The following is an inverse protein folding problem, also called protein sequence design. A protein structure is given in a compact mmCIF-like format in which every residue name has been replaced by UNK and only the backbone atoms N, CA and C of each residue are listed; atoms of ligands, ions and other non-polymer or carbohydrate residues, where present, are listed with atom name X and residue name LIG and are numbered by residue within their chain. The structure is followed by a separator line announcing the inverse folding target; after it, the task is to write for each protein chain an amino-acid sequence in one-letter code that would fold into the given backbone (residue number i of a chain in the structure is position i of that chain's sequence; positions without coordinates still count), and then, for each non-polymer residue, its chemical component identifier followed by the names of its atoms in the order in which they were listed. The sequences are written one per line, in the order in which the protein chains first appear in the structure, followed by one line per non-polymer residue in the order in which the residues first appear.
data_IF_957193174016
#
_entry.id   IF_957193174016
#
_cell.length_a   1.000
_cell.length_b   1.000
_cell.length_c   1.000
_cell.angle_alpha   90.00
_cell.angle_beta   90.00
_cell.angle_gamma   90.00
#
_symmetry.space_group_name_H-M   'P 1'
#
loop_
_entity.id
_entity.type
_entity.pdbx_description
1 polymer ?
#
# COMPACT_ATOMS: atom_id res chain seq x y z
N UNK A 1 23.67 1.46 -6.97
CA UNK A 1 22.51 2.99 -6.50
C UNK A 1 21.59 2.26 -5.67
N UNK A 2 20.76 2.53 -4.74
CA UNK A 2 20.06 1.98 -4.28
C UNK A 2 18.62 3.55 -5.09
N UNK A 3 17.45 2.48 -5.62
CA UNK A 3 16.20 3.11 -6.52
C UNK A 3 15.29 3.17 -5.09
N UNK A 4 14.48 4.16 -5.40
CA UNK A 4 13.41 4.61 -3.83
C UNK A 4 11.95 4.66 -5.10
N UNK A 5 11.32 4.01 -4.42
CA UNK A 5 10.22 4.17 -5.01
C UNK A 5 8.66 4.96 -3.77
N UNK A 6 7.81 5.94 -4.07
CA UNK A 6 6.93 6.41 -3.06
C UNK A 6 5.76 6.31 -3.63
N UNK A 7 5.07 5.95 -2.69
CA UNK A 7 3.40 5.53 -2.98
C UNK A 7 2.32 5.28 -1.64
N UNK A 8 1.14 5.71 -2.24
CA UNK A 8 0.17 5.69 -0.91
C UNK A 8 -1.23 4.89 -1.51
N UNK A 9 -1.01 4.77 -0.10
CA UNK A 9 -2.74 4.31 -0.33
C UNK A 9 -3.64 5.61 -0.08
N UNK A 10 -4.43 5.60 -1.51
CA UNK A 10 -5.44 6.78 -1.47
C UNK A 10 -6.99 6.17 -1.20
N UNK A 11 -7.26 6.84 -0.40
CA UNK A 11 -8.90 5.55 0.32
C UNK A 11 -9.30 6.26 1.14
N UNK A 12 -10.72 5.84 1.72
CA UNK A 12 -11.57 6.40 2.38
C UNK A 12 -10.89 6.78 3.91
N UNK A 13 -11.62 7.45 4.67
CA UNK A 13 -11.27 8.24 6.13
C UNK A 13 -11.73 7.18 6.78
N UNK A 14 -10.98 7.26 8.13
CA UNK A 14 -11.41 6.25 9.27
C UNK A 14 -11.17 5.24 9.37
N UNK A 15 -10.61 4.35 8.89
CA UNK A 15 -10.02 3.32 8.46
C UNK A 15 -8.99 2.70 9.76
N UNK A 16 -8.10 3.67 10.29
CA UNK A 16 -7.45 3.93 11.70
C UNK A 16 -7.85 3.60 12.87
N UNK A 17 -9.72 3.90 12.82
CA UNK A 17 -10.39 3.38 13.98
C UNK A 17 -10.31 1.97 14.14
N UNK A 18 -10.17 0.89 13.11
CA UNK A 18 -10.36 -0.72 13.06
C UNK A 18 -12.03 -0.64 12.79
N UNK A 19 -12.77 0.24 12.41
CA UNK A 19 -14.01 -0.25 11.79
C UNK A 19 -14.02 -0.05 10.49
N UNK A 20 -14.21 -1.04 9.26
CA UNK A 20 -14.18 -1.15 7.80
C UNK A 20 -15.64 -0.85 7.59
N UNK A 21 -16.24 0.86 7.73
CA UNK A 21 -17.66 0.67 7.21
C UNK A 21 -17.53 0.50 5.42
N UNK A 22 -18.59 -0.41 5.31
CA UNK A 22 -19.12 -0.49 3.68
C UNK A 22 -19.93 0.55 2.85
N UNK A 23 -20.05 1.71 3.21
CA UNK A 23 -20.60 3.04 2.79
C UNK A 23 -20.81 4.37 3.43
N UNK A 24 -20.59 5.35 2.94
CA UNK A 24 -20.95 7.04 3.11
C UNK A 24 -19.07 7.02 3.84
N UNK A 25 -18.04 6.71 3.82
CA UNK A 25 -17.09 6.80 4.05
C UNK A 25 -16.50 8.76 3.27
N UNK A 26 -16.03 9.32 3.69
CA UNK A 26 -15.58 10.51 3.14
C UNK A 26 -13.79 10.13 2.53
N UNK A 27 -13.60 10.92 1.40
CA UNK A 27 -12.34 10.77 0.51
C UNK A 27 -11.65 12.26 0.59
N UNK A 28 -11.58 13.00 2.13
CA UNK A 28 -12.18 14.72 1.38
C UNK A 28 -10.05 14.78 2.12
N UNK A 29 -9.21 13.74 2.44
CA UNK A 29 -8.03 13.78 2.32
C UNK A 29 -7.15 13.86 0.95
N UNK A 30 -8.02 13.27 0.06
CA UNK A 30 -7.54 13.57 -1.62
C UNK A 30 -7.32 14.83 -1.22
N UNK A 31 -8.08 15.69 -0.99
CA UNK A 31 -7.58 17.27 -1.35
C UNK A 31 -6.25 17.42 -1.01
N UNK A 32 -5.45 16.61 -0.01
CA UNK A 32 -4.20 16.81 0.66
C UNK A 32 -3.19 16.50 -0.98
N UNK A 33 -3.50 15.80 -1.56
CA UNK A 33 -2.28 15.22 -2.38
C UNK A 33 -1.56 16.16 -3.07
N UNK A 34 -2.11 17.28 -3.55
CA UNK A 34 -0.77 18.42 -4.21
C UNK A 34 0.32 18.93 -3.16
N UNK A 35 0.04 18.27 -1.83
CA UNK A 35 1.20 19.18 -0.49
C UNK A 35 2.17 18.42 -1.12
N UNK A 36 2.06 16.97 -1.65
CA UNK A 36 3.12 15.90 -2.19
C UNK A 36 3.55 16.92 -3.24
N UNK A 37 3.33 17.37 -4.09
CA UNK A 37 3.88 17.22 -5.54
C UNK A 37 5.58 17.79 -5.29
N UNK A 38 6.04 18.97 -4.14
CA UNK A 38 7.79 18.98 -4.27
C UNK A 38 8.65 17.55 -4.53
N UNK A 39 7.61 16.57 -3.82
CA UNK A 39 8.58 15.05 -4.19
C UNK A 39 8.66 15.11 -5.56
N UNK A 40 7.72 15.14 -6.69
CA UNK A 40 8.01 14.67 -7.90
C UNK A 40 8.78 15.93 -8.63
N UNK A 41 8.47 17.21 -8.52
CA UNK A 41 8.49 18.62 -9.29
C UNK A 41 10.05 18.58 -8.91
N UNK A 42 10.60 18.96 -7.58
CA UNK A 42 11.81 19.45 -6.93
C UNK A 42 12.56 18.42 -6.72
N UNK A 43 11.88 17.04 -6.28
CA UNK A 43 13.02 15.98 -6.03
C UNK A 43 12.99 14.80 -6.88
N UNK A 44 12.20 14.72 -7.84
CA UNK A 44 12.36 13.49 -9.01
C UNK A 44 11.64 12.23 -8.84
N UNK A 45 11.24 12.18 -7.41
CA UNK A 45 10.63 11.00 -7.08
C UNK A 45 8.81 11.52 -7.87
N UNK A 46 8.19 10.32 -8.84
CA UNK A 46 7.22 10.27 -9.24
C UNK A 46 6.62 9.58 -8.25
N UNK A 47 5.26 9.72 -7.38
CA UNK A 47 4.26 8.89 -6.88
C UNK A 47 3.21 7.94 -7.83
N UNK A 48 3.49 7.07 -6.74
CA UNK A 48 2.59 5.40 -7.25
C UNK A 48 1.12 6.02 -6.47
N UNK A 49 0.18 6.35 -6.70
CA UNK A 49 -1.14 6.54 -6.02
C UNK A 49 -2.17 5.34 -6.32
N UNK A 50 -2.06 4.19 -5.36
CA UNK A 50 -3.21 3.02 -5.24
C UNK A 50 -4.23 3.80 -4.87
N UNK A 51 -5.45 3.90 -5.48
CA UNK A 51 -6.65 4.33 -5.48
C UNK A 51 -7.76 3.15 -4.87
N UNK A 52 -8.51 3.70 -4.18
CA UNK A 52 -9.94 2.64 -3.58
C UNK A 52 -11.31 3.21 -4.81
N UNK A 53 -11.68 1.92 -4.84
CA UNK A 53 -12.76 2.32 -5.24
C UNK A 53 -13.83 3.75 -4.96
N UNK A 54 -14.11 4.07 -3.94
CA UNK A 54 -14.44 5.13 -3.06
C UNK A 54 -13.66 6.56 -3.83
N UNK A 55 -12.46 6.38 -4.09
CA UNK A 55 -11.74 7.57 -4.52
C UNK A 55 -12.27 7.92 -5.95
N UNK A 56 -12.43 6.76 -6.82
CA UNK A 56 -12.90 6.98 -8.33
C UNK A 56 -14.05 7.35 -8.29
N UNK A 57 -15.02 6.58 -7.69
CA UNK A 57 -16.47 7.26 -7.45
C UNK A 57 -16.37 8.61 -6.95
N UNK A 58 -15.61 9.01 -6.21
CA UNK A 58 -15.89 11.08 -5.96
C UNK A 58 -15.30 11.84 -7.37
N UNK A 59 -16.10 12.39 -7.76
CA UNK A 59 -15.67 13.53 -8.54
C UNK A 59 -14.40 14.90 -8.41
N UNK A 60 -14.85 14.61 -6.88
CA UNK A 60 -13.70 15.68 -6.33
C UNK A 60 -12.48 15.34 -6.40
N UNK A 61 -12.57 14.09 -5.51
CA UNK A 61 -11.30 13.15 -5.88
C UNK A 61 -10.75 13.06 -7.17
N UNK A 62 -11.15 12.94 -8.34
CA UNK A 62 -10.69 12.46 -9.69
C UNK A 62 -10.66 13.67 -9.96
N UNK A 63 -10.75 15.18 -9.95
CA UNK A 63 -10.31 16.17 -10.33
C UNK A 63 -8.28 16.59 -9.67
N UNK A 64 -8.40 15.71 -8.49
CA UNK A 64 -7.17 16.13 -7.45
C UNK A 64 -6.36 15.10 -8.44
N UNK A 65 -6.66 13.87 -8.40
CA UNK A 65 -5.70 12.68 -9.31
C UNK A 65 -5.59 12.88 -10.48
N UNK A 66 -6.15 13.75 -11.55
CA UNK A 66 -6.02 14.16 -12.62
C UNK A 66 -4.56 15.28 -12.63
N UNK A 67 -5.06 16.11 -11.48
CA UNK A 67 -3.72 16.86 -11.41
C UNK A 67 -2.28 16.30 -10.66
N UNK A 68 -2.49 15.15 -9.84
CA UNK A 68 -1.38 14.89 -9.76
C UNK A 68 -0.96 13.62 -10.74
N UNK A 69 -1.58 13.38 -11.77
CA UNK A 69 -1.06 12.40 -12.79
C UNK A 69 -0.27 13.12 -13.93
N UNK A 70 -1.37 14.52 -14.47
CA UNK A 70 -1.05 15.26 -15.48
C UNK A 70 0.38 15.86 -15.23
N UNK A 71 0.33 16.54 -13.84
CA UNK A 71 1.06 17.82 -13.99
C UNK A 71 2.20 17.48 -13.08
N UNK A 72 2.12 16.38 -12.59
CA UNK A 72 3.09 15.38 -11.40
C UNK A 72 3.78 14.61 -11.93
N UNK A 73 3.07 13.47 -13.05
CA UNK A 73 3.48 12.61 -13.36
C UNK A 73 3.17 11.51 -12.20
N UNK A 74 2.17 11.92 -11.67
CA UNK A 74 1.75 10.44 -10.79
C UNK A 74 1.52 9.32 -11.39
N UNK A 75 1.93 7.74 -11.51
CA UNK A 75 1.27 6.69 -11.61
C UNK A 75 -0.02 6.45 -10.28
N UNK A 76 -1.20 5.73 -11.25
CA UNK A 76 -2.20 5.99 -10.96
C UNK A 76 -2.60 4.41 -10.83
N UNK A 77 -2.86 3.75 -9.59
CA UNK A 77 -2.83 2.23 -9.06
C UNK A 77 -4.22 1.87 -9.01
N UNK A 78 -4.37 0.63 -8.77
CA UNK A 78 -5.84 0.12 -7.83
C UNK A 78 -5.35 -0.22 -6.36
N UNK A 79 -6.25 -0.02 -5.56
CA UNK A 79 -6.14 -0.43 -4.20
C UNK A 79 -7.16 -0.89 -3.68
N UNK A 80 -7.69 -2.65 -3.91
CA UNK A 80 -8.47 -2.66 -3.51
C UNK A 80 -9.04 -3.58 -1.81
N UNK A 81 -10.44 -2.40 -1.15
CA UNK A 81 -10.90 -2.61 -0.40
C UNK A 81 -12.64 -3.52 -0.43
N UNK A 82 -11.72 -4.95 -0.18
CA UNK A 82 -13.00 -5.73 -0.38
C UNK A 82 -14.16 -5.14 0.48
N UNK A 83 -14.66 -4.40 1.79
CA UNK A 83 -15.52 -4.15 2.28
C UNK A 83 -16.44 -3.21 1.81
N UNK A 84 -15.69 -2.40 0.79
CA UNK A 84 -15.90 -0.76 0.52
C UNK A 84 -16.39 -1.12 -1.10
N UNK A 85 -15.75 -2.01 -1.48
CA UNK A 85 -16.03 -2.34 -3.59
C UNK A 85 -16.94 -3.15 -3.69
N UNK A 86 -18.11 -2.54 -4.67
CA UNK A 86 -19.53 -3.00 -4.91
C UNK A 86 -19.04 -4.70 -5.65
N UNK A 87 -19.91 -5.42 -5.41
CA UNK A 87 -21.03 -5.64 -4.73
C UNK A 87 -20.70 -5.47 -3.15
N UNK A 88 -21.47 -4.94 -2.65
CA UNK A 88 -22.32 -5.01 -1.17
C UNK A 88 -22.37 -6.84 -0.96
N UNK A 89 -21.78 -7.30 0.09
CA UNK A 89 -22.19 -8.68 -0.27
C UNK A 89 -21.88 -8.93 1.96
N UNK A 90 -22.66 -9.51 2.67
CA UNK A 90 -22.35 -9.93 3.74
C UNK A 90 -21.38 -10.65 4.09
N UNK A 91 -20.88 -11.58 3.42
CA UNK A 91 -19.92 -12.13 3.55
C UNK A 91 -18.26 -11.53 3.83
N UNK A 92 -17.57 -12.12 5.23
CA UNK A 92 -16.64 -11.49 5.67
C UNK A 92 -15.92 -12.76 5.94
N UNK A 93 -14.72 -13.30 6.06
CA UNK A 93 -14.09 -13.00 4.30
C UNK A 93 -14.34 -13.39 3.12
N UNK A 94 -14.60 -12.17 1.86
CA UNK A 94 -15.06 -13.01 0.84
C UNK A 94 -14.75 -14.00 0.18
N UNK A 95 -15.59 -14.80 -0.44
CA UNK A 95 -14.58 -15.92 -0.69
C UNK A 95 -14.33 -15.71 -2.36
N UNK A 96 -13.81 -16.23 -3.53
CA UNK A 96 -13.44 -15.79 -4.45
C UNK A 96 -13.80 -15.47 -5.53
N UNK A 97 -14.87 -15.87 -6.42
CA UNK A 97 -15.72 -15.33 -6.98
C UNK A 97 -16.06 -13.75 -6.56
N UNK A 98 -16.53 -13.81 -5.50
CA UNK A 98 -17.00 -12.07 -5.14
C UNK A 98 -15.70 -11.10 -5.18
N UNK A 99 -14.45 -11.87 -4.84
CA UNK A 99 -13.22 -10.86 -5.03
C UNK A 99 -12.97 -10.89 -6.02
N UNK A 100 -12.85 -11.62 -7.00
CA UNK A 100 -13.23 -11.35 -8.62
C UNK A 100 -13.98 -10.33 -8.95
N UNK A 101 -14.99 -10.31 -8.81
CA UNK A 101 -16.32 -9.34 -9.04
C UNK A 101 -15.78 -7.85 -8.44
N UNK A 102 -15.42 -7.77 -7.37
CA UNK A 102 -15.17 -6.64 -6.46
C UNK A 102 -13.79 -6.03 -7.42
N UNK A 103 -12.47 -7.19 -8.02
CA UNK A 103 -11.81 -6.20 -8.43
C UNK A 103 -12.19 -6.19 -9.66
N UNK A 104 -12.66 -6.38 -10.59
CA UNK A 104 -13.21 -5.58 -11.69
C UNK A 104 -13.85 -4.97 -11.73
N UNK A 105 -14.88 -4.57 -10.75
CA UNK A 105 -15.86 -3.32 -10.34
C UNK A 105 -14.44 -2.35 -10.52
N UNK A 106 -13.37 -2.27 -9.17
CA UNK A 106 -12.26 -1.60 -9.25
C UNK A 106 -11.96 -1.15 -10.46
N UNK A 107 -11.32 -1.83 -10.91
CA UNK A 107 -10.63 -1.64 -12.43
C UNK A 107 -11.41 -1.35 -13.44
N UNK A 108 -12.25 -1.72 -13.83
CA UNK A 108 -13.35 -0.75 -15.03
C UNK A 108 -13.50 0.55 -13.89
N UNK A 109 -13.87 1.08 -13.16
CA UNK A 109 -13.93 2.56 -12.33
C UNK A 109 -12.71 3.29 -12.67
N UNK A 110 -11.57 2.20 -12.27
CA UNK A 110 -9.94 3.06 -12.70
C UNK A 110 -9.33 3.06 -14.04
N UNK A 111 -9.93 2.02 -15.14
CA UNK A 111 -10.44 2.47 -16.72
C UNK A 111 -10.57 3.14 -17.05
N UNK A 112 -12.16 3.69 -16.82
CA UNK A 112 -12.87 4.79 -16.81
C UNK A 112 -12.40 6.07 -16.36
N UNK A 113 -11.78 5.73 -15.33
CA UNK A 113 -11.18 7.42 -15.19
C UNK A 113 -9.51 7.49 -15.84
N UNK A 114 -8.97 6.90 -16.08
CA UNK A 114 -7.89 6.77 -16.70
C UNK A 114 -7.67 6.88 -18.30
N UNK A 115 -8.30 6.17 -18.99
CA UNK A 115 -9.06 5.92 -20.45
C UNK A 115 -7.96 4.95 -20.94
N UNK A 116 -7.40 4.15 -19.94
CA UNK A 116 -6.32 2.67 -19.95
C UNK A 116 -6.30 2.01 -18.81
N UNK A 117 -5.82 0.38 -18.84
CA UNK A 117 -5.97 -0.19 -17.84
C UNK A 117 -4.95 0.47 -17.10
N UNK A 118 -5.51 -0.36 -15.63
CA UNK A 118 -4.80 -0.09 -14.39
C UNK A 118 -3.25 -0.87 -14.87
N UNK A 119 -2.86 -0.93 -13.79
CA UNK A 119 -1.39 -2.03 -14.50
C UNK A 119 -0.71 -2.09 -12.56
N UNK A 120 -1.24 -1.54 -11.91
CA UNK A 120 -0.32 -1.92 -10.59
C UNK A 120 -1.40 -1.58 -9.81
N UNK A 121 -1.28 -2.83 -8.21
CA UNK A 121 -1.90 -3.02 -7.51
C UNK A 121 -1.60 -3.26 -6.60
N UNK A 122 -2.58 -2.84 -5.30
CA UNK A 122 -2.66 -2.99 -4.13
C UNK A 122 -3.47 -3.54 -3.36
N UNK A 123 -3.48 -4.40 -2.14
CA UNK A 123 -4.22 -5.32 -1.65
C UNK A 123 -5.19 -4.61 -0.08
N UNK A 124 -6.17 -3.91 -0.23
CA UNK A 124 -6.08 -3.26 1.30
C UNK A 124 -5.52 -3.82 2.27
N UNK A 125 -5.57 -3.28 3.65
CA UNK A 125 -4.70 -4.37 4.71
C UNK A 125 -3.77 -5.68 5.00
N UNK A 126 -3.00 -5.06 3.20
CA UNK A 126 -2.33 -6.12 2.52
C UNK A 126 -2.54 -7.91 2.82
N UNK A 127 -4.04 -8.34 2.85
CA UNK A 127 -4.75 -9.34 3.07
C UNK A 127 -4.67 -10.15 1.59
N UNK A 128 -3.72 -10.17 0.90
CA UNK A 128 -3.19 -10.81 -0.34
C UNK A 128 -3.21 -12.16 -0.25
N UNK A 129 -4.43 -12.73 -0.18
CA UNK A 129 -5.13 -14.12 -0.28
C UNK A 129 -4.60 -15.03 -1.72
N UNK A 130 -3.58 -15.87 -1.18
CA UNK A 130 -3.49 -16.75 -2.82
C UNK A 130 -4.28 -17.11 -3.56
N UNK A 131 -5.12 -16.83 -3.76
CA UNK A 131 -6.63 -16.82 -4.95
C UNK A 131 -6.18 -15.48 -5.80
N UNK A 132 -6.07 -14.47 -4.78
CA UNK A 132 -5.65 -13.11 -5.56
C UNK A 132 -4.81 -12.87 -6.90
N UNK A 133 -3.56 -13.73 -6.26
CA UNK A 133 -2.68 -13.64 -7.70
C UNK A 133 -2.74 -13.99 -8.72
N UNK A 134 -3.55 -14.74 -9.35
CA UNK A 134 -4.30 -15.64 -10.54
C UNK A 134 -5.05 -14.32 -11.13
N UNK A 135 -5.83 -13.88 -9.89
CA UNK A 135 -7.03 -12.83 -10.48
C UNK A 135 -6.01 -11.75 -11.20
N UNK A 136 -5.29 -11.29 -10.44
CA UNK A 136 -4.37 -10.09 -10.47
C UNK A 136 -3.72 -9.97 -12.40
N UNK A 137 -2.89 -10.90 -12.15
CA UNK A 137 -2.37 -11.59 -13.65
C UNK A 137 -3.41 -11.97 -14.72
N UNK A 138 -4.77 -12.56 -14.27
CA UNK A 138 -5.86 -12.47 -15.48
C UNK A 138 -6.29 -11.52 -16.10
N UNK A 139 -6.18 -10.04 -14.82
CA UNK A 139 -6.87 -8.98 -15.24
C UNK A 139 -6.38 -7.84 -15.77
N UNK A 140 -4.19 -8.58 -16.16
CA UNK A 140 -3.51 -7.41 -16.95
C UNK A 140 -2.96 -6.84 -15.83
N UNK A 141 -2.57 -7.24 -14.33
CA UNK A 141 -2.12 -6.28 -13.79
C UNK A 141 -0.31 -6.99 -14.20
N UNK A 142 0.23 -5.99 -14.28
CA UNK A 142 2.21 -6.42 -13.98
C UNK A 142 2.46 -6.04 -12.60
N UNK A 143 2.33 -5.30 -11.54
CA UNK A 143 3.19 -4.92 -11.09
C UNK A 143 1.99 -5.32 -9.24
N UNK A 144 2.14 -6.26 -8.74
CA UNK A 144 1.49 -6.09 -7.15
C UNK A 144 2.38 -5.36 -6.09
N UNK A 145 1.73 -4.91 -5.41
CA UNK A 145 2.95 -4.20 -4.02
C UNK A 145 1.85 -4.61 -2.88
N UNK A 146 1.39 -5.63 -2.41
CA UNK A 146 0.54 -6.61 -1.64
C UNK A 146 1.09 -6.66 -0.68
N UNK A 147 2.55 -7.48 -0.77
CA UNK A 147 3.20 -8.04 0.14
C UNK A 147 4.28 -7.44 1.00
N UNK A 148 4.10 -7.68 2.66
CA UNK A 148 4.55 -6.61 3.61
C UNK A 148 5.07 -7.74 4.29
N UNK A 149 6.36 -8.07 3.89
CA UNK A 149 7.85 -8.88 4.28
C UNK A 149 8.10 -8.44 6.11
N UNK A 150 8.26 -9.52 6.86
CA UNK A 150 8.04 -9.47 8.56
C UNK A 150 6.78 -9.14 8.99
N UNK A 151 5.81 -9.71 8.15
CA UNK A 151 4.29 -9.83 8.71
C UNK A 151 3.83 -11.07 9.23
N UNK A 152 3.07 -11.47 9.81
CA UNK A 152 2.10 -12.29 9.71
C UNK A 152 1.05 -11.76 9.87
N UNK A 153 -0.43 -11.80 9.22
CA UNK A 153 -1.66 -11.81 9.51
C UNK A 153 -2.64 -12.77 10.12
N UNK A 154 -2.89 -12.45 11.13
CA UNK A 154 -3.91 -13.74 11.91
C UNK A 154 -4.97 -14.10 10.42
N UNK A 155 -5.64 -15.52 10.65
CA UNK A 155 -6.38 -15.73 9.72
C UNK A 155 -6.26 -15.03 8.11
N UNK A 156 -5.28 -14.53 7.23
CA UNK A 156 -4.55 -13.97 6.28
C UNK A 156 -3.48 -14.85 5.69
N UNK A 157 -2.22 -13.87 4.64
CA UNK A 157 -0.98 -14.34 4.60
C UNK A 157 -0.30 -14.49 5.79
N UNK A 158 1.30 -15.21 5.29
CA UNK A 158 1.95 -15.13 6.33
C UNK A 158 3.41 -14.24 4.97
N UNK A 159 3.47 -13.19 5.41
CA UNK A 159 4.72 -12.94 4.72
C UNK A 159 5.83 -12.40 5.00
N UNK A 160 5.60 -13.46 6.25
CA UNK A 160 7.51 -13.02 6.72
C UNK A 160 8.64 -13.26 6.31
N UNK A 161 8.62 -14.46 6.04
CA UNK A 161 9.75 -14.56 5.35
C UNK A 161 9.75 -14.13 3.88
N UNK A 162 9.19 -13.25 3.41
CA UNK A 162 8.73 -12.62 1.92
C UNK A 162 10.23 -11.58 1.61
N UNK A 163 10.71 -11.69 0.61
CA UNK A 163 12.11 -11.24 -0.02
C UNK A 163 11.31 -9.64 0.88
N UNK A 164 12.34 -9.03 0.44
CA UNK A 164 12.13 -7.43 1.18
C UNK A 164 12.49 -6.93 -0.52
N UNK A 165 13.27 -6.99 -1.54
CA UNK A 165 13.37 -6.25 -2.57
C UNK A 165 12.48 -6.98 -4.00
N UNK A 166 12.03 -6.25 -4.59
CA UNK A 166 11.47 -6.47 -5.85
C UNK A 166 11.77 -8.14 -6.51
N UNK A 167 10.40 -9.05 -6.55
CA UNK A 167 10.86 -10.51 -6.92
C UNK A 167 9.75 -10.78 -7.84
N UNK A 168 10.12 -11.99 -8.51
CA UNK A 168 8.93 -11.76 -10.29
C UNK A 168 8.14 -13.24 -9.09
N UNK A 169 6.89 -13.13 -9.54
CA UNK A 169 6.20 -14.54 -9.42
C UNK A 169 5.38 -14.91 -10.64
N UNK A 170 4.67 -16.04 -10.65
CA UNK A 170 3.91 -16.87 -11.79
C UNK A 170 2.63 -16.40 -11.02
N UNK A 171 1.89 -15.85 -12.34
CA UNK A 171 0.66 -15.84 -12.39
C UNK A 171 -0.22 -16.48 -13.23
N UNK A 172 -1.26 -16.21 -13.76
CA UNK A 172 -2.42 -16.82 -14.35
C UNK A 172 -1.75 -17.95 -15.59
N UNK A 173 -1.93 -18.97 -15.83
CA UNK A 173 -0.97 -19.73 -16.58
C UNK A 173 0.21 -19.38 -17.00
N UNK A 174 1.07 -19.12 -16.28
CA UNK A 174 2.69 -18.73 -16.20
C UNK A 174 3.01 -17.27 -16.56
N UNK A 175 1.99 -16.44 -16.62
CA UNK A 175 2.14 -14.85 -16.82
C UNK A 175 3.09 -14.04 -15.90
N UNK A 176 4.09 -13.53 -15.69
CA UNK A 176 5.06 -12.77 -14.71
C UNK A 176 4.43 -11.76 -14.46
N UNK A 177 4.10 -11.68 -13.00
CA UNK A 177 3.76 -10.83 -12.05
C UNK A 177 5.17 -10.43 -11.15
N UNK A 178 5.42 -9.14 -11.50
CA UNK A 178 6.18 -8.40 -10.44
C UNK A 178 5.84 -7.87 -8.80
N UNK A 179 6.15 -8.77 -8.41
CA UNK A 179 5.93 -8.49 -6.62
C UNK A 179 6.45 -7.24 -6.44
N UNK A 180 6.32 -6.06 -6.10
CA UNK A 180 6.82 -4.62 -5.05
C UNK A 180 6.60 -4.52 -3.98
N UNK A 181 7.46 -5.69 -3.07
CA UNK A 181 6.87 -5.61 -1.26
C UNK A 181 7.30 -4.07 -0.98
N UNK A 182 6.08 -3.79 0.04
CA UNK A 182 6.35 -2.90 0.92
C UNK A 182 7.69 -2.52 1.92
N UNK A 183 8.65 -2.14 2.16
CA UNK A 183 9.59 -1.84 2.89
C UNK A 183 9.72 -2.04 4.14
N UNK A 184 10.10 -3.56 4.51
CA UNK A 184 10.26 -3.29 5.58
C UNK A 184 11.27 -4.31 6.18
N UNK A 185 12.49 -3.24 7.21
CA UNK A 185 13.92 -3.62 7.44
C UNK A 185 13.69 -4.26 8.67
N UNK A 186 14.61 -5.16 8.71
CA UNK A 186 14.59 -6.06 10.01
C UNK A 186 16.13 -5.67 10.74
N UNK A 187 15.71 -5.23 12.01
CA UNK A 187 16.98 -4.77 12.87
C UNK A 187 17.93 -5.83 12.78
N UNK A 188 17.80 -7.20 12.91
CA UNK A 188 18.86 -8.75 12.87
C UNK A 188 18.25 -9.36 12.33
N UNK A 189 18.79 -9.47 11.11
CA UNK A 189 17.64 -10.70 9.67
C UNK A 189 17.79 -11.68 10.11
N UNK A 190 19.16 -12.18 11.29
CA UNK A 190 19.67 -13.51 11.95
C UNK A 190 18.01 -13.67 13.04
N UNK A 191 17.92 -12.68 13.71
CA UNK A 191 16.70 -12.96 14.61
C UNK A 191 15.79 -13.29 14.07
N UNK A 192 15.59 -12.19 13.12
CA UNK A 192 13.97 -12.66 12.25
C UNK A 192 13.44 -13.77 11.80
N UNK A 193 14.65 -14.09 11.10
CA UNK A 193 14.79 -16.05 10.65
C UNK A 193 14.37 -16.96 12.17
N UNK A 194 15.14 -17.12 13.66
CA UNK A 194 15.13 -17.60 14.55
C UNK A 194 13.80 -17.48 15.43
N UNK A 195 13.42 -16.15 15.24
CA UNK A 195 12.10 -15.72 15.66
C UNK A 195 10.77 -16.74 14.93
N UNK A 196 11.16 -16.48 13.77
CA UNK A 196 9.96 -17.12 12.53
C UNK A 196 10.09 -18.54 12.86
N UNK A 197 11.45 -19.30 13.37
CA UNK A 197 11.21 -20.45 13.53
C UNK A 197 10.76 -21.31 15.03
N UNK A 198 11.20 -20.21 15.93
CA UNK A 198 10.84 -20.56 17.21
C UNK A 198 9.48 -20.06 17.81
N UNK A 199 8.98 -18.95 17.32
CA UNK A 199 7.63 -18.58 18.24
C UNK A 199 6.46 -19.08 16.97
N UNK A 200 5.25 -19.74 17.83
CA UNK A 200 4.23 -19.91 17.08
C UNK A 200 3.36 -19.04 16.31
N UNK A 201 2.82 -19.17 14.89
CA UNK A 201 2.34 -17.89 14.17
C UNK A 201 1.69 -17.44 14.64
N UNK A 202 0.66 -17.58 15.34
CA UNK A 202 -0.04 -16.51 16.21
C UNK A 202 1.14 -15.27 17.03
N UNK A 203 1.87 -15.81 17.32
CA UNK A 203 2.89 -14.42 18.10
C UNK A 203 3.84 -13.87 16.69
N UNK A 204 4.00 -14.64 15.54
CA UNK A 204 4.69 -14.14 14.59
C UNK A 204 5.09 -12.29 14.27
N UNK A 205 3.66 -11.93 14.04
CA UNK A 205 3.63 -10.77 13.80
C UNK A 205 3.81 -9.61 14.86
N UNK A 206 3.96 -10.22 16.40
CA UNK A 206 4.58 -9.45 17.86
C UNK A 206 6.04 -8.59 16.71
N UNK A 207 6.77 -9.45 15.99
CA UNK A 207 8.28 -9.20 16.16
C UNK A 207 8.49 -7.11 15.09
N UNK A 208 7.39 -6.97 14.67
CA UNK A 208 6.66 -6.47 14.15
C UNK A 208 7.13 -4.90 14.49
N UNK A 209 6.33 -5.01 15.81
CA UNK A 209 6.66 -3.70 16.84
C UNK A 209 7.90 -3.37 17.40
N UNK A 210 9.30 -4.26 17.64
CA UNK A 210 9.93 -4.38 18.06
C UNK A 210 11.98 -4.49 17.14
N UNK A 211 11.21 -5.42 16.32
CA UNK A 211 12.58 -6.12 15.49
C UNK A 211 12.68 -5.44 14.10
N UNK A 212 11.54 -3.95 13.57
CA UNK A 212 11.04 -3.90 12.33
C UNK A 212 11.20 -2.16 12.19
N UNK A 213 11.96 -1.62 11.12
CA UNK A 213 11.97 -0.46 10.87
C UNK A 213 11.35 -0.09 9.31
N UNK A 214 10.14 0.54 9.34
CA UNK A 214 9.08 0.80 7.93
C UNK A 214 9.42 2.16 7.86
N UNK A 215 9.90 2.50 6.43
CA UNK A 215 10.05 3.50 6.41
C UNK A 215 8.74 4.66 5.65
N UNK A 216 7.83 4.38 6.43
CA UNK A 216 7.19 5.56 6.60
C UNK A 216 7.14 7.04 7.42
N UNK A 217 7.01 8.13 6.77
CA UNK A 217 7.49 9.70 7.27
C UNK A 217 6.76 10.12 8.54
N UNK A 218 5.21 9.10 8.44
CA UNK A 218 4.86 9.70 9.41
C UNK A 218 4.74 8.68 11.20
N UNK A 219 5.62 7.48 10.84
CA UNK A 219 5.72 6.70 11.78
C UNK A 219 7.33 7.11 12.30
N UNK A 220 8.14 7.61 11.64
CA UNK A 220 9.80 7.80 12.10
C UNK A 220 9.98 8.84 11.24
N UNK A 221 10.98 9.61 12.51
CA UNK A 221 11.72 10.66 12.21
C UNK A 221 12.61 10.15 11.03
N UNK A 222 12.88 11.51 10.75
CA UNK A 222 13.37 11.59 8.99
C UNK A 222 15.33 10.76 9.53
N UNK A 223 15.88 10.97 10.46
CA UNK A 223 17.34 10.45 10.95
C UNK A 223 17.26 9.06 11.28
N UNK A 224 15.84 8.56 11.41
CA UNK A 224 15.54 6.79 11.51
C UNK A 224 15.00 5.97 9.94
N UNK A 225 14.84 6.98 9.42
CA UNK A 225 14.24 6.92 7.71
C UNK A 225 15.88 6.28 6.94
N UNK A 226 16.39 7.45 7.52
CA UNK A 226 18.09 7.75 6.60
C UNK A 226 19.02 6.45 7.53
N UNK A 227 19.02 6.34 8.50
CA UNK A 227 19.28 5.24 9.05
C UNK A 227 18.61 4.05 8.74
N UNK A 228 17.82 3.32 8.87
CA UNK A 228 16.72 2.63 8.11
C UNK A 228 17.28 2.32 6.44
N UNK A 229 17.50 3.24 5.92
CA UNK A 229 18.11 3.24 3.96
C UNK A 229 19.36 2.92 4.03
N UNK A 230 20.30 3.19 4.73
CA UNK A 230 21.79 2.90 4.80
C UNK A 230 22.08 1.45 5.29
N UNK A 231 20.99 1.00 6.37
CA UNK A 231 21.43 0.01 6.42
C UNK A 231 20.89 -1.06 5.66
N UNK A 232 19.70 -0.85 4.92
CA UNK A 232 19.19 -1.79 3.65
C UNK A 232 20.39 -1.65 2.45
N UNK A 233 20.72 -0.55 2.50
CA UNK A 233 21.73 -0.12 1.05
C UNK A 233 22.89 -0.81 1.82
N UNK A 234 23.80 -1.33 2.58
CA UNK A 234 24.35 -2.10 3.28
C UNK A 234 24.55 -3.28 2.81
N UNK A 235 23.04 -4.10 3.16
CA UNK A 235 22.92 -5.12 3.13
C UNK A 235 22.79 -5.89 1.54
N UNK A 236 22.70 -4.84 0.49
CA UNK A 236 22.80 -5.71 -0.45
C UNK A 236 21.26 -5.23 -1.50
N UNK A 237 20.43 -4.22 -0.51
CA UNK A 237 19.22 -4.11 -0.68
C UNK A 237 19.25 -2.64 -2.10
N UNK A 238 18.39 -3.17 -3.01
CA UNK A 238 18.44 -2.50 -3.90
C UNK A 238 17.81 -1.60 -4.37
N UNK A 239 16.08 -1.94 -3.99
CA UNK A 239 14.60 -0.98 -3.95
C UNK A 239 14.34 -0.23 -2.85
N UNK A 240 14.24 0.86 -2.04
CA UNK A 240 13.36 1.36 -0.95
C UNK A 240 12.17 2.04 -1.23
N UNK A 241 11.21 0.85 -0.98
CA UNK A 241 9.70 1.44 -0.92
C UNK A 241 9.04 2.38 0.40
N UNK A 242 9.44 3.29 -0.12
CA UNK A 242 8.26 4.49 1.10
C UNK A 242 6.40 4.20 0.50
N UNK A 243 5.94 3.95 2.14
CA UNK A 243 4.67 4.09 1.58
C UNK A 243 3.93 4.81 3.04
N UNK A 244 2.72 5.31 2.77
CA UNK A 244 1.81 5.64 3.88
C UNK A 244 0.38 6.01 3.00
N UNK A 245 -0.85 6.26 4.16
CA UNK A 245 -1.99 6.49 3.76
C UNK A 245 -2.44 7.66 3.24
N UNK A 246 -3.06 8.07 2.28
CA UNK A 246 -3.68 9.44 2.38
C UNK A 246 -4.41 9.83 3.86
N UNK A 247 -5.42 8.68 4.20
CA UNK A 247 -5.69 9.56 5.65
C UNK A 247 -4.83 10.26 6.40
N UNK A 248 -3.78 9.92 6.27
CA UNK A 248 -2.43 9.76 7.90
C UNK A 248 -2.19 11.53 7.35
N UNK A 249 -2.21 12.12 6.10
CA UNK A 249 -2.13 13.47 5.64
C UNK A 249 -3.29 14.58 6.56
N UNK A 250 -4.47 13.77 7.00
CA UNK A 250 -5.29 14.72 7.38
C UNK A 250 -5.28 14.56 9.39
N UNK A 251 -5.21 16.02 10.19
CA UNK A 251 -5.17 16.08 11.31
C UNK A 251 -6.30 14.55 12.07
N UNK A 252 -5.93 14.70 12.82
CA UNK A 252 -6.90 13.24 13.44
C UNK A 252 -7.15 12.10 12.61
N UNK A 253 -6.74 11.84 11.54
CA UNK A 253 -6.72 10.88 9.89
C UNK A 253 -6.11 9.64 10.80
N UNK A 254 -5.33 9.52 11.63
CA UNK A 254 -4.53 8.22 12.25
C UNK A 254 -3.72 8.30 13.55
N UNK A 255 -3.63 7.53 14.25
CA UNK A 255 -2.74 7.88 15.65
C UNK A 255 -1.59 8.34 15.66
N UNK A 256 -0.71 8.24 15.07
CA UNK A 256 0.46 9.18 14.04
C UNK A 256 0.31 10.23 13.69
N UNK A 257 -1.04 11.01 13.73
CA UNK A 257 -1.01 12.45 13.26
C UNK A 257 -2.27 12.89 14.27
N UNK A 258 -1.96 13.74 15.32
CA UNK A 258 -3.29 13.89 16.13
C UNK A 258 -3.82 15.57 16.00
N UNK A 259 -3.09 16.15 14.99
CA UNK A 259 -3.46 17.51 14.55
C UNK A 259 -2.79 17.85 13.99
N UNK A 260 -3.09 19.42 13.28
CA UNK A 260 -2.38 19.85 12.24
C UNK A 260 -0.99 19.99 12.67
N UNK A 261 -0.12 20.38 13.84
CA UNK A 261 1.18 20.60 13.57
C UNK A 261 1.56 19.53 13.25
N UNK A 262 0.90 18.22 14.00
CA UNK A 262 1.74 17.09 13.56
C UNK A 262 2.15 16.55 11.66
N UNK A 263 0.78 16.80 11.09
CA UNK A 263 0.60 16.61 10.07
C UNK A 263 1.27 17.52 9.10
N UNK A 264 1.81 18.81 9.48
CA UNK A 264 2.66 19.96 8.91
C UNK A 264 3.90 19.26 9.02
N UNK A 265 4.39 18.87 10.21
CA UNK A 265 5.88 18.78 10.62
C UNK A 265 6.29 17.76 9.78
N UNK A 266 5.35 16.59 8.90
CA UNK A 266 5.51 15.49 8.10
C UNK A 266 5.70 15.94 6.25
N UNK A 267 5.17 17.25 6.40
CA UNK A 267 4.83 17.31 5.03
C UNK A 267 6.31 18.74 4.59
N UNK A 268 6.83 19.05 5.53
CA UNK A 268 7.54 20.11 5.68
C UNK A 268 8.89 19.46 5.81
#
# INVERSE_FOLDING_TARGET
PLRVVVSLDVEEEGLFSGHYATSGCGVSNVSLLPRLAPLSRDLGFPLTLFCAHTVFADAGACRVLEQMRDHYGAEIGAHLHHWSTPPASPLDPPHEDLLRLRLATLLDAGREFQGAPLTSFRMGRWDLKDCVRPLLSEAGIKVDSSVCPLRHFPGGPDHFLAPADPYWVEGWQGAPLLEAPIKQIPLHPALAQLWYRACPAASRDKFHFWGVLSPNPFWHAPRIMRWAARMHRRRGGQVLSLFWHSSEMLPGGSPHVPDQKAADAVLE
#
